data_IF_093766589255
#
_entry.id   IF_093766589255
#
_cell.length_a   1.000
_cell.length_b   1.000
_cell.length_c   1.000
_cell.angle_alpha   90.00
_cell.angle_beta   90.00
_cell.angle_gamma   90.00
#
_symmetry.space_group_name_H-M   'P 1'
#
loop_
_entity.id
_entity.type
_entity.pdbx_description
1 polymer ?
#
# COMPACT_ATOMS: atom_id res chain seq x y z
N UNK A 1 -21.33 31.69 -38.41
CA UNK A 1 -20.55 31.74 -36.95
C UNK A 1 -20.84 30.66 -36.08
N UNK A 2 -20.40 29.95 -35.87
CA UNK A 2 -20.61 28.60 -35.34
C UNK A 2 -20.19 28.05 -34.39
N UNK A 3 -20.48 28.70 -33.28
CA UNK A 3 -20.38 28.55 -31.20
C UNK A 3 -19.78 26.34 -31.34
N UNK A 4 -18.67 26.53 -31.12
CA UNK A 4 -18.48 25.25 -30.69
C UNK A 4 -18.59 24.68 -29.44
N UNK A 5 -19.46 23.97 -28.59
CA UNK A 5 -19.86 24.19 -27.12
C UNK A 5 -18.35 23.50 -26.43
N UNK A 6 -18.24 24.28 -25.57
CA UNK A 6 -17.07 23.94 -24.76
C UNK A 6 -16.84 22.73 -23.96
N UNK A 7 -15.87 21.81 -24.41
CA UNK A 7 -15.46 20.39 -23.72
C UNK A 7 -14.76 20.99 -22.63
N UNK A 8 -15.61 20.56 -21.21
CA UNK A 8 -15.48 20.69 -19.84
C UNK A 8 -14.44 19.45 -19.55
N UNK A 9 -13.21 19.42 -19.46
CA UNK A 9 -12.03 18.90 -19.58
C UNK A 9 -12.06 18.89 -17.91
N UNK A 10 -13.58 17.65 -17.48
CA UNK A 10 -13.48 17.05 -16.21
C UNK A 10 -11.67 16.17 -16.31
N UNK A 11 -10.62 16.73 -15.48
CA UNK A 11 -9.59 15.98 -15.18
C UNK A 11 -9.88 14.94 -14.30
N UNK A 12 -9.90 13.96 -14.41
CA UNK A 12 -10.11 12.88 -12.81
C UNK A 12 -9.06 13.65 -11.85
N UNK A 13 -9.44 13.96 -11.13
CA UNK A 13 -9.22 14.01 -9.63
C UNK A 13 -7.36 13.42 -9.75
N UNK A 14 -6.34 13.83 -9.44
CA UNK A 14 -5.03 13.18 -9.47
C UNK A 14 -4.89 12.12 -8.24
N UNK A 15 -4.98 10.87 -8.63
CA UNK A 15 -4.47 9.68 -7.69
C UNK A 15 -4.28 9.58 -6.57
N UNK A 16 -4.63 9.55 -5.78
CA UNK A 16 -4.48 9.64 -3.84
C UNK A 16 -3.46 9.02 -3.68
N UNK A 17 -2.19 9.15 -2.70
CA UNK A 17 -1.23 8.04 -2.12
C UNK A 17 -1.46 7.33 -1.09
N UNK A 18 -1.86 6.22 -0.60
CA UNK A 18 -2.28 5.67 0.68
C UNK A 18 -0.58 4.94 0.70
N UNK A 19 -0.28 4.37 2.10
CA UNK A 19 0.45 3.34 2.32
C UNK A 19 -0.32 2.06 2.88
N UNK A 20 0.04 0.94 2.69
CA UNK A 20 -0.26 -0.54 3.35
C UNK A 20 0.81 -0.72 4.42
N UNK A 21 0.52 -1.31 6.17
CA UNK A 21 1.60 -1.85 6.47
C UNK A 21 1.85 -3.19 6.74
N UNK A 22 2.62 -4.16 6.81
CA UNK A 22 2.55 -5.62 6.25
C UNK A 22 1.42 -5.49 5.12
N UNK A 23 1.75 -4.95 3.99
CA UNK A 23 1.21 -5.11 2.83
C UNK A 23 0.91 -6.47 2.02
N UNK A 24 1.65 -7.65 2.55
CA UNK A 24 2.06 -8.93 1.68
C UNK A 24 0.98 -9.65 2.36
N UNK A 25 0.83 -9.42 4.05
CA UNK A 25 -0.42 -10.07 4.71
C UNK A 25 -1.76 -10.68 4.67
N UNK A 26 -1.86 -11.87 4.86
CA UNK A 26 -3.62 -12.31 4.37
C UNK A 26 -4.41 -11.68 4.30
N UNK A 27 -4.97 -10.51 5.06
CA UNK A 27 -6.00 -9.58 4.73
C UNK A 27 -5.51 -8.25 3.60
N UNK A 28 -4.42 -8.14 3.82
CA UNK A 28 -3.50 -6.72 3.38
C UNK A 28 -3.68 -6.78 2.35
N UNK A 29 -3.24 -7.94 0.87
CA UNK A 29 -3.28 -7.96 -0.07
C UNK A 29 -4.52 -7.60 -0.70
N UNK A 30 -5.39 -8.23 -0.48
CA UNK A 30 -6.82 -7.85 -0.76
C UNK A 30 -7.42 -6.74 -0.28
N UNK A 31 -6.65 -5.91 0.80
CA UNK A 31 -7.17 -4.78 0.99
C UNK A 31 -6.44 -3.74 -0.21
N UNK A 32 -4.86 -4.07 -0.51
CA UNK A 32 -4.21 -3.83 -1.09
C UNK A 32 -5.25 -3.60 -2.94
N UNK A 33 -5.49 -4.60 -3.21
CA UNK A 33 -6.32 -5.46 -4.79
C UNK A 33 -7.64 -4.18 -4.57
N UNK A 34 -8.29 -4.28 -3.33
CA UNK A 34 -9.55 -3.31 -3.39
C UNK A 34 -9.49 -1.61 -3.50
N UNK A 35 -8.17 -1.38 -2.67
CA UNK A 35 -7.93 -0.05 -2.89
C UNK A 35 -7.39 0.37 -4.71
N UNK A 36 -6.68 -0.63 -4.94
CA UNK A 36 -6.20 -0.52 -6.54
C UNK A 36 -7.46 -0.64 -7.69
N UNK A 37 -8.68 -1.27 -7.02
CA UNK A 37 -9.67 -1.27 -8.16
C UNK A 37 -10.76 -0.24 -7.96
N UNK A 38 -10.29 0.40 -6.69
CA UNK A 38 -11.23 1.50 -6.54
C UNK A 38 -10.85 3.04 -7.70
N UNK A 39 -9.39 3.04 -8.65
CA UNK A 39 -9.14 3.91 -8.72
C UNK A 39 -9.12 5.21 -8.71
N UNK A 40 -9.13 5.08 -7.02
CA UNK A 40 -8.81 6.48 -6.44
C UNK A 40 -7.35 6.39 -5.69
N UNK A 41 -6.88 5.57 -5.28
CA UNK A 41 -5.58 5.22 -4.90
C UNK A 41 -4.58 4.60 -5.69
N UNK A 42 -3.34 5.35 -5.55
CA UNK A 42 -1.67 4.52 -5.80
C UNK A 42 -1.98 4.21 -4.49
N UNK A 43 -1.03 2.86 -4.52
CA UNK A 43 -0.72 1.96 -2.95
C UNK A 43 0.74 1.98 -3.23
N UNK A 44 1.03 2.38 -1.47
CA UNK A 44 2.74 2.08 -1.71
C UNK A 44 2.34 0.60 -0.77
N UNK A 45 2.89 -0.28 -1.06
CA UNK A 45 2.87 -1.40 -0.39
C UNK A 45 4.43 -1.41 0.81
N UNK A 46 3.73 -1.72 2.08
CA UNK A 46 5.24 -1.37 3.05
C UNK A 46 4.95 -2.82 3.77
N UNK A 47 6.13 -3.42 3.78
CA UNK A 47 7.00 -4.47 4.47
C UNK A 47 8.23 -5.21 5.12
N UNK A 48 8.14 -5.81 5.86
CA UNK A 48 9.59 -6.15 6.19
C UNK A 48 10.22 -6.56 5.01
N UNK A 49 10.30 -7.25 4.33
CA UNK A 49 10.56 -8.12 2.94
C UNK A 49 11.37 -7.27 2.60
N UNK A 50 12.43 -7.35 1.76
CA UNK A 50 13.20 -6.33 1.01
C UNK A 50 13.03 -6.47 -0.37
N UNK A 51 12.17 -7.56 -0.85
CA UNK A 51 11.47 -7.49 -2.32
C UNK A 51 10.16 -8.00 -2.17
N UNK A 52 8.87 -7.98 -3.17
CA UNK A 52 8.01 -8.34 -3.17
C UNK A 52 8.22 -9.92 -4.18
N UNK A 53 7.64 -10.99 -3.67
CA UNK A 53 7.59 -12.16 -4.54
C UNK A 53 6.14 -12.14 -4.56
N UNK A 54 5.55 -12.58 -5.65
CA UNK A 54 4.22 -12.01 -6.32
C UNK A 54 3.76 -13.96 -6.30
N UNK A 55 2.80 -14.21 -5.77
CA UNK A 55 2.37 -15.82 -5.56
C UNK A 55 1.13 -15.23 -7.42
N UNK A 56 0.59 -17.00 -7.70
CA UNK A 56 -0.69 -16.90 -8.36
C UNK A 56 -1.75 -16.46 -7.67
N UNK A 57 -2.76 -16.12 -8.44
CA UNK A 57 -3.89 -15.76 -8.23
C UNK A 57 -3.89 -14.10 -8.63
N UNK A 58 -5.58 -14.02 -8.65
CA UNK A 58 -6.09 -12.67 -9.29
C UNK A 58 -5.82 -11.38 -8.61
N UNK A 59 -5.62 -11.68 -7.24
CA UNK A 59 -4.88 -10.15 -6.35
C UNK A 59 -3.77 -9.92 -6.70
N UNK A 60 -2.74 -11.13 -6.91
CA UNK A 60 -1.38 -10.95 -6.70
C UNK A 60 -0.31 -10.40 -8.16
N UNK A 61 -1.24 -10.98 -9.37
CA UNK A 61 -1.61 -10.67 -11.11
C UNK A 61 -1.99 -9.11 -10.83
N UNK A 62 -3.30 -8.67 -10.50
CA UNK A 62 -3.69 -6.96 -9.92
C UNK A 62 -2.35 -6.38 -9.52
N UNK A 63 -1.89 -6.73 -8.68
CA UNK A 63 -0.22 -6.09 -8.01
C UNK A 63 0.82 -6.05 -8.94
N UNK A 64 1.02 -7.20 -9.31
CA UNK A 64 1.99 -7.21 -10.54
C UNK A 64 2.05 -5.89 -11.66
N UNK A 65 0.57 -5.85 -12.09
CA UNK A 65 0.24 -4.52 -12.82
C UNK A 65 0.61 -3.94 -12.48
N UNK A 66 -0.47 -3.41 -11.52
CA UNK A 66 0.19 -2.14 -10.65
C UNK A 66 1.49 -1.38 -10.00
N UNK A 67 2.73 -2.68 -9.71
CA UNK A 67 3.85 -2.29 -9.63
C UNK A 67 4.09 -1.96 -11.12
N UNK A 68 3.88 -2.43 -12.45
CA UNK A 68 4.32 -2.32 -13.91
C UNK A 68 3.77 -0.86 -14.38
N UNK A 69 3.00 -0.23 -13.89
CA UNK A 69 2.21 1.18 -14.35
C UNK A 69 2.07 1.85 -13.76
N UNK A 70 3.34 1.91 -12.19
CA UNK A 70 3.18 2.61 -11.38
C UNK A 70 1.80 2.92 -10.42
N UNK A 71 1.07 2.74 -10.81
CA UNK A 71 0.02 2.71 -9.26
C UNK A 71 0.31 1.52 -8.23
N UNK A 72 0.75 1.12 -8.38
CA UNK A 72 1.67 0.73 -6.84
C UNK A 72 3.22 0.40 -6.53
N UNK A 73 3.44 0.90 -5.78
CA UNK A 73 5.14 0.84 -5.32
C UNK A 73 5.52 0.05 -3.94
N UNK A 74 6.41 -1.06 -4.24
CA UNK A 74 6.47 -1.50 -3.18
C UNK A 74 8.21 -1.15 -2.34
N UNK A 75 7.78 -0.86 -0.81
CA UNK A 75 8.67 -0.14 -0.38
C UNK A 75 8.92 -0.93 1.02
N UNK A 76 9.56 -1.42 1.29
CA UNK A 76 10.57 -2.23 2.67
C UNK A 76 10.71 -1.21 3.70
N UNK A 77 9.84 -1.68 4.91
CA UNK A 77 9.93 -1.46 5.77
C UNK A 77 9.59 -1.87 7.55
N UNK A 78 10.11 -1.90 8.18
CA UNK A 78 10.01 -2.06 9.69
C UNK A 78 9.57 -1.42 9.89
N UNK A 79 7.93 -1.48 10.63
CA UNK A 79 6.95 -0.42 11.61
C UNK A 79 7.76 -0.03 12.80
N UNK A 80 8.79 -1.01 13.44
CA UNK A 80 9.59 -0.34 14.79
C UNK A 80 10.85 0.47 14.07
N UNK A 81 10.96 0.95 12.99
CA UNK A 81 12.07 2.09 12.39
C UNK A 81 11.38 2.91 11.51
N UNK A 82 11.60 4.25 12.97
CA UNK A 82 10.67 5.74 12.09
C UNK A 82 11.75 6.19 10.95
N UNK A 83 12.84 5.82 11.15
CA UNK A 83 13.64 6.37 9.45
C UNK A 83 13.57 5.83 8.11
N UNK A 84 12.65 4.57 8.32
CA UNK A 84 12.31 3.59 6.88
C UNK A 84 10.89 4.47 7.16
N UNK A 85 10.05 4.41 7.59
CA UNK A 85 8.52 4.70 7.72
C UNK A 85 8.50 6.57 7.10
N UNK A 86 9.11 7.06 7.69
CA UNK A 86 9.27 8.63 7.52
C UNK A 86 9.65 8.54 5.79
N UNK A 87 10.63 7.39 5.84
CA UNK A 87 11.14 7.82 3.79
C UNK A 87 9.92 6.75 2.96
N UNK A 88 9.00 5.70 3.60
CA UNK A 88 7.81 5.18 2.74
C UNK A 88 6.81 6.05 2.69
N UNK A 89 6.59 6.55 3.94
CA UNK A 89 5.17 7.52 4.23
C UNK A 89 5.16 9.10 3.46
N UNK A 90 6.48 9.49 2.80
CA UNK A 90 6.79 11.04 1.63
C UNK A 90 5.05 10.77 1.03
N UNK A 91 4.70 11.80 1.01
CA UNK A 91 3.60 12.29 0.06
C UNK A 91 2.35 11.25 -0.15
N UNK A 92 2.09 10.33 1.38
CA UNK A 92 1.24 9.48 1.48
C UNK A 92 0.48 10.25 1.94
N UNK A 93 -1.22 9.99 1.41
CA UNK A 93 -2.33 10.51 2.50
C UNK A 93 -3.15 10.03 3.49
N UNK A 94 -3.10 8.91 3.39
CA UNK A 94 -3.50 7.94 4.56
C UNK A 94 -2.87 6.34 4.60
N UNK A 95 -2.52 6.09 5.63
CA UNK A 95 -2.22 4.70 6.06
C UNK A 95 -2.94 3.64 6.81
N UNK A 96 -3.18 2.50 5.75
CA UNK A 96 -4.19 1.65 6.46
C UNK A 96 -2.92 0.65 7.02
N UNK A 97 -2.91 0.57 8.63
CA UNK A 97 -1.89 -0.07 9.48
C UNK A 97 -2.53 -1.55 9.44
N UNK A 98 -1.74 -2.42 8.90
CA UNK A 98 -2.17 -4.05 9.14
C UNK A 98 -1.05 -4.92 9.35
N UNK A 99 0.28 -3.94 9.71
CA UNK A 99 1.07 -4.94 10.10
C UNK A 99 1.30 -5.83 11.58
N UNK A 100 1.43 -6.73 12.05
CA UNK A 100 1.50 -7.52 12.96
C UNK A 100 2.74 -8.36 13.39
N UNK A 101 2.99 -8.92 14.28
CA UNK A 101 3.86 -9.76 14.63
C UNK A 101 3.25 -11.45 14.15
N UNK A 102 3.97 -12.21 14.01
CA UNK A 102 3.59 -13.20 13.65
C UNK A 102 2.79 -13.70 14.70
N UNK A 103 1.22 -14.03 14.88
CA UNK A 103 0.87 -14.36 15.84
C UNK A 103 1.26 -16.22 16.47
N UNK A 104 1.78 -16.73 15.61
CA UNK A 104 2.23 -18.66 15.98
C UNK A 104 3.49 -18.32 16.75
N UNK A 105 4.46 -17.08 16.90
CA UNK A 105 4.98 -16.89 17.50
C UNK A 105 5.03 -16.44 19.23
N UNK A 106 5.07 -17.66 20.39
CA UNK A 106 5.33 -17.21 21.49
C UNK A 106 5.99 -15.91 22.17
N UNK A 107 6.39 -14.75 21.54
CA UNK A 107 7.03 -13.80 22.14
C UNK A 107 6.50 -12.67 22.70
N UNK A 108 6.20 -12.50 23.48
CA UNK A 108 5.46 -11.38 24.05
C UNK A 108 5.82 -9.86 23.89
N UNK A 109 7.33 -9.64 24.00
CA UNK A 109 8.34 -8.75 23.46
C UNK A 109 7.76 -8.37 21.98
N UNK A 110 8.09 -9.04 21.36
CA UNK A 110 7.65 -9.17 19.98
C UNK A 110 6.44 -8.64 19.65
N UNK A 111 5.54 -8.90 20.17
CA UNK A 111 3.87 -8.60 19.67
C UNK A 111 3.72 -7.36 20.30
N UNK A 112 4.70 -7.09 21.57
CA UNK A 112 4.17 -5.08 22.22
C UNK A 112 5.01 -4.62 20.96
N UNK A 113 6.70 -4.66 20.88
CA UNK A 113 7.24 -4.23 20.06
C UNK A 113 6.57 -3.96 18.07
N UNK A 114 5.97 -4.79 17.34
CA UNK A 114 5.35 -4.35 16.22
C UNK A 114 4.00 -3.82 16.79
N UNK A 115 2.72 -4.66 17.56
CA UNK A 115 1.90 -4.02 17.25
C UNK A 115 1.51 -3.04 18.04
N UNK A 116 2.20 -2.67 19.39
CA UNK A 116 1.79 -1.43 20.32
C UNK A 116 3.26 -0.17 19.73
N UNK A 117 4.15 -0.62 19.78
CA UNK A 117 5.21 0.40 19.64
C UNK A 117 5.63 0.63 18.18
N UNK A 118 5.02 -0.14 17.04
CA UNK A 118 5.34 -0.31 16.15
C UNK A 118 3.53 0.37 15.50
N UNK A 119 3.04 0.72 16.00
CA UNK A 119 1.43 1.54 15.54
C UNK A 119 1.80 2.76 15.78
#
# INVERSE_FOLDING_TARGET
MGSQPDSDGGGRPEARWCAVTGGRGFMARHLVAALLRSGEWRVRVTDLAPTVVLGPGETEELLGDALRDGRAVYAPADVCNLDQLIKAFEGVEVVFHTAAADPSKNNIELHYKVNVEGE
#
